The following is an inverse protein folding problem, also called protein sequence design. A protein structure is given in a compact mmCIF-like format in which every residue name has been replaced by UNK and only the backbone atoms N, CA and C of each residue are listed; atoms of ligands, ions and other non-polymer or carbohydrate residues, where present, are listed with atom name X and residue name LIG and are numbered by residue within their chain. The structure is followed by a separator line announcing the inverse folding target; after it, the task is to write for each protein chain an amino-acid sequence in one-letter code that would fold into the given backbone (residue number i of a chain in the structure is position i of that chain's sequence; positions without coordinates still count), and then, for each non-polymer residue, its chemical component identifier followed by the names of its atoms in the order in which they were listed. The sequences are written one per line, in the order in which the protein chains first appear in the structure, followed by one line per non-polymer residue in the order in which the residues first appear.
data_IF_593226116122
#
_entry.id   IF_593226116122
#
_cell.length_a   1.000
_cell.length_b   1.000
_cell.length_c   1.000
_cell.angle_alpha   90.00
_cell.angle_beta   90.00
_cell.angle_gamma   90.00
#
_symmetry.space_group_name_H-M   'P 1'
#
loop_
_entity.id
_entity.type
_entity.pdbx_description
1 polymer ?
#
# COMPACT_ATOMS: atom_id res chain seq x y z
N UNK A 1 -34.73 -30.37 36.27
CA UNK A 1 -33.23 -30.51 35.27
C UNK A 1 -33.68 -30.06 33.81
N UNK A 2 -34.32 -30.50 33.05
CA UNK A 2 -34.52 -30.74 31.80
C UNK A 2 -34.79 -28.95 30.77
N UNK A 3 -35.41 -28.54 31.30
CA UNK A 3 -36.03 -26.60 31.24
C UNK A 3 -34.43 -25.66 31.10
N UNK A 4 -34.05 -25.71 31.89
CA UNK A 4 -32.40 -24.81 32.49
C UNK A 4 -31.82 -25.51 31.35
N UNK A 5 -31.31 -26.27 30.60
CA UNK A 5 -30.56 -26.90 30.19
C UNK A 5 -30.89 -26.70 28.68
N UNK A 6 -31.95 -26.49 28.13
CA UNK A 6 -32.75 -25.93 26.99
C UNK A 6 -32.64 -24.40 26.54
N UNK A 7 -33.00 -23.95 27.69
CA UNK A 7 -32.32 -22.60 28.17
C UNK A 7 -31.15 -21.96 27.73
N UNK A 8 -30.50 -22.34 28.19
CA UNK A 8 -28.52 -22.45 28.42
C UNK A 8 -28.55 -22.70 26.78
N UNK A 9 -28.89 -23.60 26.20
CA UNK A 9 -28.22 -23.81 25.18
C UNK A 9 -28.82 -23.27 23.85
N UNK A 10 -30.13 -22.66 24.16
CA UNK A 10 -30.56 -21.63 23.03
C UNK A 10 -29.99 -20.26 23.29
N UNK A 11 -29.84 -19.55 24.79
CA UNK A 11 -28.06 -18.05 24.86
C UNK A 11 -27.66 -18.74 24.36
N UNK A 12 -26.63 -19.66 24.13
CA UNK A 12 -25.30 -20.27 23.37
C UNK A 12 -25.64 -20.16 21.97
N UNK A 13 -26.63 -20.85 21.32
CA UNK A 13 -26.71 -20.26 19.74
C UNK A 13 -27.05 -18.97 19.90
N UNK A 14 -27.84 -18.27 19.98
CA UNK A 14 -28.11 -17.13 19.83
C UNK A 14 -26.46 -15.54 20.41
N UNK A 15 -26.29 -16.34 21.10
CA UNK A 15 -24.81 -15.18 20.74
C UNK A 15 -23.84 -16.23 20.02
N UNK A 16 -24.02 -17.13 19.73
CA UNK A 16 -23.34 -17.75 18.59
C UNK A 16 -23.53 -17.01 17.10
N UNK A 17 -24.86 -16.76 17.03
CA UNK A 17 -25.46 -15.92 16.06
C UNK A 17 -25.25 -14.44 15.92
N UNK A 18 -25.25 -13.90 16.69
CA UNK A 18 -24.80 -12.75 16.92
C UNK A 18 -23.16 -12.48 16.69
N UNK A 19 -21.98 -13.28 17.41
CA UNK A 19 -20.76 -13.45 16.77
C UNK A 19 -20.48 -13.25 15.20
N UNK A 20 -21.24 -14.32 14.28
CA UNK A 20 -21.43 -14.14 13.20
C UNK A 20 -21.38 -13.26 11.88
N UNK A 21 -21.98 -12.13 12.90
CA UNK A 21 -22.87 -10.62 11.86
C UNK A 21 -21.47 -9.91 11.73
N UNK A 22 -20.45 -9.91 12.42
CA UNK A 22 -19.07 -8.85 12.07
C UNK A 22 -18.96 -9.33 10.50
N UNK A 23 -19.37 -8.39 9.42
CA UNK A 23 -18.82 -8.65 8.03
C UNK A 23 -17.69 -7.57 8.09
N UNK A 24 -16.22 -8.22 8.34
CA UNK A 24 -15.14 -7.57 8.41
C UNK A 24 -14.90 -7.07 6.77
N UNK A 25 -15.07 -5.47 6.29
CA UNK A 25 -14.88 -5.19 4.87
C UNK A 25 -13.21 -5.32 5.59
N UNK A 26 -12.79 -6.22 4.95
CA UNK A 26 -10.86 -6.05 5.12
C UNK A 26 -10.28 -5.46 3.97
N UNK A 27 -10.84 -4.88 2.97
CA UNK A 27 -10.18 -3.93 2.13
C UNK A 27 -11.17 -2.67 1.33
N UNK A 28 -12.46 -2.18 2.20
CA UNK A 28 -13.03 -1.37 1.88
C UNK A 28 -13.02 0.05 2.79
N UNK A 29 -12.84 0.73 2.32
CA UNK A 29 -12.74 2.10 3.50
C UNK A 29 -12.91 3.26 2.46
N UNK A 30 -13.29 4.82 3.15
CA UNK A 30 -13.18 6.19 2.28
C UNK A 30 -11.92 6.74 2.64
N UNK A 31 -10.79 6.50 2.91
CA UNK A 31 -9.78 6.76 3.04
C UNK A 31 -8.35 5.81 2.66
N UNK A 32 -7.69 5.85 2.39
CA UNK A 32 -6.54 5.18 1.75
C UNK A 32 -4.63 5.54 1.42
N UNK A 33 -3.90 5.10 2.08
CA UNK A 33 -2.60 5.49 1.44
C UNK A 33 -1.69 4.29 1.22
N UNK A 34 -1.15 5.72 0.25
CA UNK A 34 -0.38 4.57 -0.92
C UNK A 34 1.36 5.72 -1.50
N UNK A 35 1.75 4.36 -0.94
CA UNK A 35 3.44 5.19 -2.05
C UNK A 35 3.34 4.48 -3.14
N UNK A 36 4.09 4.93 -4.25
CA UNK A 36 4.38 4.87 -5.15
C UNK A 36 6.50 4.28 -5.13
N UNK A 37 6.33 2.79 -5.44
CA UNK A 37 7.88 2.44 -5.52
C UNK A 37 8.76 2.49 -6.14
N UNK A 38 9.90 2.50 -5.92
CA UNK A 38 10.74 3.24 -7.28
C UNK A 38 10.90 1.68 -8.36
N UNK A 39 10.70 2.06 -9.54
CA UNK A 39 10.44 1.26 -10.24
C UNK A 39 11.70 1.25 -11.25
N UNK A 40 12.21 -0.24 -12.13
CA UNK A 40 13.10 -0.35 -12.81
C UNK A 40 12.76 0.45 -14.07
N UNK A 41 13.44 1.23 -15.04
CA UNK A 41 12.99 1.38 -16.05
C UNK A 41 12.91 0.14 -17.74
N UNK A 42 12.17 -0.54 -17.31
CA UNK A 42 12.71 -1.84 -17.92
C UNK A 42 10.76 -2.58 -17.82
N UNK A 43 10.28 -2.81 -19.13
CA UNK A 43 8.92 -3.39 -19.03
C UNK A 43 7.90 -2.28 -19.32
N UNK A 44 8.25 -1.03 -19.32
CA UNK A 44 7.23 -0.14 -19.58
C UNK A 44 6.15 -0.27 -18.57
N UNK A 45 7.03 0.23 -17.32
CA UNK A 45 6.08 0.18 -15.85
C UNK A 45 5.14 1.52 -16.17
N UNK A 46 4.79 2.00 -17.01
CA UNK A 46 3.71 3.08 -16.92
C UNK A 46 2.41 2.34 -18.51
N UNK A 47 1.21 2.91 -17.75
CA UNK A 47 1.05 3.97 -16.84
C UNK A 47 0.87 3.29 -15.50
N UNK A 48 0.79 4.53 -14.07
CA UNK A 48 0.53 3.99 -12.91
C UNK A 48 -0.75 4.36 -12.81
N UNK A 49 -1.74 3.95 -12.68
CA UNK A 49 -3.23 3.65 -12.33
C UNK A 49 -4.47 3.17 -11.15
N UNK A 50 -4.66 4.31 -10.30
CA UNK A 50 -5.94 3.94 -9.58
C UNK A 50 -7.40 3.35 -10.14
N UNK A 51 -7.15 2.40 -9.80
CA UNK A 51 -8.78 1.64 -10.22
C UNK A 51 -9.59 1.84 -8.81
N UNK A 52 -10.77 2.85 -8.75
CA UNK A 52 -11.70 2.42 -7.90
C UNK A 52 -13.04 1.94 -8.11
N UNK A 53 -13.97 1.30 -7.49
CA UNK A 53 -15.64 0.49 -7.46
C UNK A 53 -15.90 1.02 -6.17
N UNK A 54 -17.42 1.74 -6.48
CA UNK A 54 -17.92 1.83 -5.72
C UNK A 54 -19.26 0.38 -5.30
N UNK A 55 -19.81 0.48 -4.34
CA UNK A 55 -21.17 -0.01 -3.73
C UNK A 55 -22.04 0.01 -4.10
N UNK A 56 -22.96 0.30 -3.29
CA UNK A 56 -24.95 0.69 -3.36
C UNK A 56 -24.70 2.21 -3.38
N UNK A 57 -23.43 2.99 -3.16
CA UNK A 57 -23.46 4.75 -3.00
C UNK A 57 -22.48 4.72 -3.90
N UNK A 58 -23.11 5.89 -4.88
CA UNK A 58 -22.03 6.57 -5.73
C UNK A 58 -20.86 7.59 -4.75
N UNK A 59 -19.62 7.46 -5.33
CA UNK A 59 -18.82 8.30 -4.27
C UNK A 59 -17.83 9.33 -5.45
N UNK A 60 -17.42 10.23 -4.83
CA UNK A 60 -16.70 11.72 -5.42
C UNK A 60 -15.23 11.44 -4.43
N UNK A 61 -13.99 10.73 -5.52
CA UNK A 61 -12.52 10.00 -4.96
C UNK A 61 -11.70 12.00 -5.39
N UNK A 62 -11.15 11.81 -4.57
CA UNK A 62 -9.85 12.88 -4.45
C UNK A 62 -8.91 11.89 -4.48
N UNK A 63 -7.15 12.48 -5.06
CA UNK A 63 -6.09 11.57 -4.77
C UNK A 63 -5.47 13.30 -4.22
N UNK A 64 -4.63 13.12 -3.15
CA UNK A 64 -3.82 14.17 -2.80
C UNK A 64 -2.62 13.98 -2.71
N UNK A 65 -1.30 14.20 -2.93
CA UNK A 65 0.08 13.75 -1.71
C UNK A 65 -0.14 14.12 -0.60
N UNK A 66 -0.09 13.97 0.31
CA UNK A 66 -0.21 13.80 1.28
C UNK A 66 0.59 14.89 2.52
N UNK A 67 1.50 14.93 2.12
CA UNK A 67 2.49 16.44 3.14
C UNK A 67 1.94 17.44 2.64
N UNK A 68 1.85 17.65 0.99
CA UNK A 68 1.43 19.40 0.54
C UNK A 68 0.25 19.64 0.53
N UNK A 69 -0.62 18.34 0.39
CA UNK A 69 -2.25 18.47 0.06
C UNK A 69 -2.71 18.65 -1.22
N UNK A 70 -1.38 18.72 -2.01
CA UNK A 70 -1.75 18.91 -3.22
C UNK A 70 -2.44 18.05 -4.50
N UNK A 71 -3.14 18.43 -4.59
CA UNK A 71 -4.14 17.24 -5.59
C UNK A 71 -3.59 16.85 -6.91
N UNK A 72 -3.98 15.65 -7.25
CA UNK A 72 -3.21 14.62 -8.40
C UNK A 72 -4.45 14.25 -9.09
N UNK A 73 -4.09 14.90 -10.66
CA UNK A 73 -4.86 14.57 -11.53
C UNK A 73 -6.00 15.20 -11.27
N UNK A 74 -7.29 14.23 -11.79
CA UNK A 74 -8.54 15.06 -11.77
C UNK A 74 -9.95 14.07 -10.87
N UNK A 75 -10.49 14.93 -10.06
CA UNK A 75 -11.74 14.29 -9.26
C UNK A 75 -12.57 13.04 -9.93
N UNK A 76 -12.78 12.08 -9.52
CA UNK A 76 -12.98 10.90 -9.80
C UNK A 76 -14.60 11.23 -9.27
N UNK A 77 -15.93 11.29 -10.24
CA UNK A 77 -17.43 10.68 -9.76
C UNK A 77 -17.43 9.60 -10.20
N UNK A 78 -18.08 8.50 -9.47
CA UNK A 78 -18.22 7.11 -9.70
C UNK A 78 -19.70 6.96 -9.18
N UNK A 79 -20.36 6.61 -10.21
CA UNK A 79 -22.05 5.95 -10.39
C UNK A 79 -21.68 4.54 -9.35
N UNK A 80 -23.04 4.73 -8.77
CA UNK A 80 -22.97 3.68 -7.78
C UNK A 80 -22.82 1.93 -8.75
N UNK A 81 -22.55 1.13 -7.78
CA UNK A 81 -22.01 -0.26 -8.69
C UNK A 81 -21.32 0.09 -9.75
N UNK A 82 -20.48 0.68 -9.68
CA UNK A 82 -19.63 1.42 -10.74
C UNK A 82 -18.18 0.91 -10.46
N UNK A 83 -17.21 1.00 -11.36
CA UNK A 83 -15.75 1.53 -11.46
C UNK A 83 -15.26 2.69 -12.14
N UNK A 84 -14.12 3.23 -11.94
CA UNK A 84 -13.36 4.12 -12.73
C UNK A 84 -11.92 4.25 -12.60
N UNK A 85 -11.39 5.15 -13.39
CA UNK A 85 -9.96 4.96 -13.77
C UNK A 85 -9.16 6.13 -13.49
N UNK A 86 -8.50 5.93 -12.52
CA UNK A 86 -7.35 7.74 -12.50
C UNK A 86 -6.24 7.21 -13.07
N UNK A 87 -5.77 7.80 -14.01
CA UNK A 87 -3.86 7.71 -14.31
C UNK A 87 -3.32 8.98 -13.52
N UNK A 88 -1.91 8.26 -12.72
CA UNK A 88 -1.72 9.27 -11.64
C UNK A 88 -0.34 9.37 -12.38
N UNK A 89 0.71 8.46 -13.17
CA UNK A 89 1.96 8.26 -14.73
C UNK A 89 1.31 7.91 -15.87
N UNK A 90 0.89 8.51 -16.59
CA UNK A 90 1.09 8.68 -18.30
C UNK A 90 2.74 8.14 -18.73
N UNK A 91 3.77 8.30 -18.64
CA UNK A 91 4.59 8.21 -19.64
C UNK A 91 5.75 7.81 -18.79
N UNK A 92 6.62 6.88 -19.53
CA UNK A 92 7.45 6.12 -19.27
C UNK A 92 9.10 7.02 -18.95
N UNK A 93 8.72 8.06 -19.25
CA UNK A 93 10.00 9.24 -18.40
C UNK A 93 9.21 10.05 -17.39
N UNK A 94 8.44 9.57 -16.84
CA UNK A 94 7.49 10.89 -16.06
C UNK A 94 7.53 10.13 -14.61
N UNK A 95 8.22 9.27 -14.33
CA UNK A 95 8.18 9.15 -12.79
C UNK A 95 8.51 9.85 -11.69
N UNK A 96 9.19 10.36 -12.12
CA UNK A 96 9.72 12.09 -11.37
C UNK A 96 8.72 12.79 -10.95
N UNK A 97 8.61 12.55 -9.74
CA UNK A 97 7.56 12.97 -8.34
C UNK A 97 7.03 12.32 -7.62
N UNK A 98 6.01 11.27 -8.14
CA UNK A 98 5.93 9.89 -7.45
C UNK A 98 6.91 9.12 -6.65
N UNK A 99 7.85 8.90 -7.35
CA UNK A 99 8.49 7.07 -7.10
C UNK A 99 9.32 7.78 -5.40
N UNK A 100 9.54 7.06 -4.64
CA UNK A 100 10.40 6.86 -3.71
C UNK A 100 11.77 6.83 -3.83
N UNK A 101 12.79 7.65 -3.23
CA UNK A 101 14.19 7.09 -3.45
C UNK A 101 14.70 5.85 -2.56
N UNK A 102 15.43 5.08 -2.58
CA UNK A 102 15.98 3.93 -1.77
C UNK A 102 16.80 4.55 -0.89
N UNK A 103 16.49 4.53 0.70
CA UNK A 103 17.16 4.76 1.99
C UNK A 103 16.52 6.44 1.99
N UNK A 104 15.89 7.30 1.76
CA UNK A 104 15.76 8.58 2.08
C UNK A 104 14.49 8.62 2.10
N UNK A 105 13.83 9.62 2.59
CA UNK A 105 12.78 10.29 3.13
C UNK A 105 12.31 11.09 1.83
N UNK A 106 10.91 10.99 1.27
CA UNK A 106 10.18 11.75 0.36
C UNK A 106 8.86 12.18 0.61
N UNK A 107 8.52 13.26 0.24
CA UNK A 107 7.27 13.98 0.39
C UNK A 107 6.21 13.44 -0.69
N UNK A 108 5.95 12.09 -1.04
CA UNK A 108 5.57 11.75 -2.60
C UNK A 108 4.87 10.47 -1.66
N UNK A 109 4.47 10.18 -0.69
CA UNK A 109 2.85 9.95 -0.32
C UNK A 109 1.99 10.20 -0.36
N UNK A 110 0.88 9.12 -1.27
CA UNK A 110 -0.22 9.50 -1.46
C UNK A 110 -1.73 9.41 -0.49
N UNK A 111 -2.42 10.06 -0.91
CA UNK A 111 -3.77 10.05 0.36
C UNK A 111 -5.03 10.29 -1.10
N UNK A 112 -5.52 9.19 -0.88
CA UNK A 112 -6.77 8.58 -1.21
C UNK A 112 -8.29 9.06 -0.63
N UNK A 113 -8.94 10.00 -1.03
CA UNK A 113 -10.61 10.05 0.05
C UNK A 113 -11.70 10.08 -0.93
N UNK A 114 -12.53 9.31 -0.35
CA UNK A 114 -13.92 9.14 -1.17
C UNK A 114 -14.86 9.60 -0.01
N UNK A 115 -15.72 9.87 -0.77
CA UNK A 115 -17.21 10.33 0.05
C UNK A 115 -17.88 9.37 0.89
N UNK A 116 -18.12 8.06 -0.02
CA UNK A 116 -18.78 6.84 0.29
C UNK A 116 -17.56 5.56 0.06
N UNK A 117 -18.21 4.70 0.82
CA UNK A 117 -17.02 3.47 0.75
C UNK A 117 -16.71 3.15 -0.21
N UNK A 118 -15.30 2.66 -0.87
CA UNK A 118 -14.82 1.98 -2.50
C UNK A 118 -13.55 1.21 -2.01
N UNK A 119 -13.89 -0.21 -2.72
CA UNK A 119 -12.54 -0.35 -3.49
C UNK A 119 -11.48 0.14 -3.86
N UNK A 120 -10.34 -0.24 -3.52
CA UNK A 120 -9.23 1.02 -4.11
C UNK A 120 -8.05 -0.26 -4.61
N UNK A 121 -7.55 -0.27 -5.71
CA UNK A 121 -6.08 -0.66 -6.12
C UNK A 121 -5.62 0.53 -6.83
N UNK A 122 -4.18 0.41 -7.06
CA UNK A 122 -3.33 0.69 -7.67
C UNK A 122 -2.61 -0.45 -8.64
N UNK A 123 -2.90 0.05 -10.01
CA UNK A 123 -2.20 -0.90 -10.89
C UNK A 123 -1.15 -0.76 -11.64
N UNK A 124 -0.12 -1.03 -11.92
CA UNK A 124 1.48 -1.02 -12.34
C UNK A 124 2.33 -1.49 -13.89
N UNK A 125 1.75 -0.60 -14.99
CA UNK A 125 2.55 -1.22 -16.17
C UNK A 125 1.71 -1.86 -17.57
N UNK A 126 2.26 -2.10 -18.40
CA UNK A 126 1.32 -2.38 -19.37
C UNK A 126 1.77 -4.34 -19.69
N UNK A 127 3.08 -4.38 -19.24
CA UNK A 127 3.90 -5.59 -19.49
C UNK A 127 4.15 -6.21 -17.98
N UNK A 128 4.35 -7.65 -17.23
CA UNK A 128 4.59 -8.11 -16.41
C UNK A 128 3.57 -7.31 -14.47
N UNK A 129 2.33 -6.75 -15.39
CA UNK A 129 1.68 -5.69 -14.57
C UNK A 129 1.75 -6.48 -13.01
N UNK A 130 1.87 -5.49 -12.08
CA UNK A 130 1.69 -5.46 -10.63
C UNK A 130 0.01 -4.83 -10.33
N UNK A 131 -0.59 -5.55 -9.10
CA UNK A 131 -1.71 -4.51 -8.71
C UNK A 131 -1.65 -4.69 -6.89
N UNK A 132 -1.80 -3.48 -6.32
CA UNK A 132 -1.50 -3.15 -4.88
C UNK A 132 -2.91 -3.16 -4.37
N UNK A 133 -3.30 -4.29 -3.80
CA UNK A 133 -4.70 -3.40 -3.27
C UNK A 133 -4.94 -3.01 -1.78
N UNK A 134 -5.11 -1.37 -1.67
CA UNK A 134 -5.46 -0.62 -0.59
C UNK A 134 -6.04 -1.32 0.69
N UNK A 135 -5.72 -1.63 1.67
CA UNK A 135 -6.22 -1.66 2.45
C UNK A 135 -6.78 -1.01 3.82
N UNK A 136 -7.03 0.81 3.53
CA UNK A 136 -7.50 1.35 4.03
C UNK A 136 -6.98 1.65 5.69
N UNK A 137 -8.08 1.63 6.59
CA UNK A 137 -7.69 2.17 8.23
C UNK A 137 -7.53 0.72 8.67
N UNK A 138 -8.01 -0.26 8.12
CA UNK A 138 -6.86 -2.29 8.42
C UNK A 138 -5.79 -2.22 7.96
N UNK A 139 -4.92 -1.15 7.24
CA UNK A 139 -3.67 -1.20 7.16
C UNK A 139 -2.89 -0.15 7.21
N UNK A 140 -3.44 0.84 8.84
CA UNK A 140 -2.75 1.07 9.24
C UNK A 140 -2.77 0.67 11.04
N UNK A 141 -1.41 0.57 11.49
CA UNK A 141 -0.92 0.61 12.39
C UNK A 141 0.34 0.84 13.34
N UNK A 142 1.30 0.37 14.49
CA UNK A 142 2.21 0.72 15.09
C UNK A 142 3.14 -0.01 15.18
N UNK A 143 3.05 -1.39 14.93
CA UNK A 143 3.61 -2.39 14.48
C UNK A 143 3.71 -3.50 13.12
N UNK A 144 4.61 -3.94 12.25
CA UNK A 144 4.35 -4.80 11.36
C UNK A 144 5.21 -5.46 11.22
N UNK A 145 5.20 -6.53 10.74
CA UNK A 145 6.27 -7.65 10.27
C UNK A 145 5.64 -7.54 8.91
N UNK A 146 7.27 -7.25 8.53
CA UNK A 146 6.81 -6.97 6.89
C UNK A 146 7.77 -7.97 6.32
N UNK A 147 7.35 -8.89 5.37
CA UNK A 147 7.51 -10.27 4.76
C UNK A 147 8.29 -9.56 3.62
N UNK A 148 9.05 -9.74 2.55
CA UNK A 148 9.02 -9.48 1.07
C UNK A 148 9.14 -10.93 0.28
N UNK A 149 9.00 -11.00 -0.68
CA UNK A 149 9.06 -12.46 -1.45
C UNK A 149 10.62 -12.43 -1.53
N UNK A 150 10.94 -13.67 -1.98
CA UNK A 150 12.41 -14.01 -2.40
C UNK A 150 12.22 -13.64 -4.06
N UNK A 151 13.00 -13.13 -4.24
CA UNK A 151 12.78 -12.28 -5.92
C UNK A 151 13.64 -13.48 -6.89
N UNK A 152 12.43 -13.76 -7.96
CA UNK A 152 12.76 -14.59 -8.79
C UNK A 152 14.56 -14.39 -9.66
N UNK A 153 14.88 -15.65 -10.03
CA UNK A 153 16.09 -15.53 -10.22
C UNK A 153 16.09 -14.93 -12.04
N UNK A 154 15.31 -13.83 -12.18
CA UNK A 154 15.36 -12.84 -13.47
C UNK A 154 16.90 -11.84 -12.99
N UNK A 155 17.23 -11.94 -12.14
CA UNK A 155 18.70 -11.15 -12.18
C UNK A 155 19.87 -12.18 -11.84
N UNK A 156 19.92 -13.28 -12.42
CA UNK A 156 20.92 -14.27 -12.58
C UNK A 156 22.08 -13.64 -13.54
N UNK A 157 22.92 -12.89 -12.82
CA UNK A 157 24.80 -12.69 -13.27
C UNK A 157 24.42 -11.55 -14.22
N UNK A 158 23.17 -11.60 -14.91
CA UNK A 158 23.48 -10.47 -16.39
C UNK A 158 23.53 -9.07 -15.07
N UNK A 159 24.88 -8.53 -15.25
CA UNK A 159 25.28 -7.06 -14.63
C UNK A 159 25.44 -5.86 -15.21
N UNK A 160 24.75 -5.94 -16.44
CA UNK A 160 24.33 -4.97 -17.43
C UNK A 160 22.68 -5.12 -17.79
N UNK A 161 22.35 -3.90 -17.21
CA UNK A 161 20.56 -3.38 -18.05
C UNK A 161 20.30 -2.88 -16.58
N UNK A 162 19.01 -2.74 -16.82
CA UNK A 162 17.96 -2.03 -15.44
C UNK A 162 17.56 -2.97 -14.70
N UNK A 163 17.71 -4.40 -15.06
CA UNK A 163 17.52 -5.36 -13.79
C UNK A 163 18.50 -5.58 -12.80
N UNK A 164 19.86 -4.62 -13.05
CA UNK A 164 20.69 -4.76 -12.15
C UNK A 164 20.21 -3.53 -10.90
N UNK A 165 19.18 -2.84 -10.88
CA UNK A 165 18.27 -1.90 -10.27
C UNK A 165 17.09 -2.37 -9.48
N UNK A 166 16.71 -3.47 -9.90
CA UNK A 166 15.33 -4.16 -9.08
C UNK A 166 15.84 -4.90 -7.67
N UNK A 167 15.34 -4.12 -7.17
CA UNK A 167 15.04 -4.59 -5.36
C UNK A 167 13.71 -4.93 -4.67
N UNK A 168 13.65 -5.58 -3.65
CA UNK A 168 13.06 -5.91 -2.80
C UNK A 168 12.78 -4.68 -1.81
N UNK A 169 11.86 -3.93 -1.66
CA UNK A 169 11.15 -2.99 -1.22
C UNK A 169 10.56 -3.02 -0.14
N UNK A 170 10.20 -1.99 0.92
CA UNK A 170 9.37 -1.55 2.08
C UNK A 170 9.18 -0.08 1.89
N UNK A 171 8.05 0.39 1.48
CA UNK A 171 7.86 1.98 1.65
C UNK A 171 6.78 2.37 2.57
N UNK A 172 6.99 3.16 3.97
CA UNK A 172 6.62 3.05 4.71
C UNK A 172 5.90 5.03 4.91
N UNK A 173 4.65 4.85 4.83
CA UNK A 173 4.18 6.01 4.86
C UNK A 173 3.60 6.55 6.38
N UNK A 174 3.63 7.60 6.69
CA UNK A 174 3.21 8.06 8.07
C UNK A 174 2.08 8.54 7.97
N UNK A 175 1.14 8.55 8.08
CA UNK A 175 -0.47 9.14 8.39
C UNK A 175 -0.16 10.12 9.98
N UNK A 176 0.21 10.39 10.27
CA UNK A 176 0.52 11.26 11.46
C UNK A 176 1.86 12.22 11.48
N UNK A 177 1.73 13.73 12.00
CA UNK A 177 3.49 14.24 12.28
C UNK A 177 3.86 13.98 13.31
N UNK A 178 5.44 13.79 13.78
CA UNK A 178 6.84 13.59 14.06
C UNK A 178 6.22 11.71 14.50
N UNK A 179 5.22 11.07 13.63
CA UNK A 179 5.93 9.34 13.62
C UNK A 179 6.95 9.21 13.99
N UNK A 180 7.28 8.33 14.75
CA UNK A 180 9.23 7.56 14.80
C UNK A 180 8.61 6.41 14.43
N UNK A 181 9.77 5.90 13.83
CA UNK A 181 9.71 4.53 12.96
C UNK A 181 10.72 3.62 13.73
N UNK A 182 10.75 2.63 14.33
CA UNK A 182 12.12 1.82 14.87
C UNK A 182 11.69 0.93 13.61
N UNK A 183 13.40 0.61 12.97
CA UNK A 183 13.23 -0.53 12.13
C UNK A 183 14.12 -1.29 12.16
N UNK A 184 14.66 -2.49 12.13
CA UNK A 184 15.36 -3.90 12.55
C UNK A 184 15.19 -4.63 10.87
N UNK A 185 16.05 -4.13 9.92
CA UNK A 185 16.10 -4.96 9.00
C UNK A 185 16.91 -6.33 9.24
N UNK A 186 16.21 -7.60 8.55
CA UNK A 186 16.88 -9.05 9.07
C UNK A 186 17.81 -9.63 7.97
N UNK A 187 17.97 -8.57 6.73
CA UNK A 187 18.94 -8.85 6.21
C UNK A 187 19.66 -7.40 5.75
N UNK A 188 21.33 -7.40 5.33
CA UNK A 188 21.43 -5.63 4.93
C UNK A 188 20.92 -5.20 4.32
N UNK A 189 20.60 -3.90 4.22
CA UNK A 189 20.00 -3.16 3.38
C UNK A 189 20.62 -1.94 3.03
N UNK A 190 20.30 -0.94 2.03
CA UNK A 190 20.68 -0.15 1.43
C UNK A 190 21.35 0.92 2.65
N UNK A 191 22.57 0.60 2.73
CA UNK A 191 22.92 1.98 3.64
C UNK A 191 22.97 1.19 5.38
N UNK A 192 21.99 0.25 5.56
CA UNK A 192 22.28 -0.19 6.96
C UNK A 192 22.49 -2.01 6.98
N UNK A 193 23.05 -2.41 8.06
CA UNK A 193 23.63 -3.60 8.46
C UNK A 193 22.47 -4.71 8.62
N UNK A 194 22.42 -5.82 8.51
CA UNK A 194 21.22 -6.67 9.08
C UNK A 194 21.63 -6.96 10.69
N UNK A 195 20.22 -7.01 11.17
CA UNK A 195 20.12 -7.10 12.59
C UNK A 195 20.47 -5.53 13.40
N UNK A 196 20.71 -4.68 12.99
CA UNK A 196 21.33 -3.48 13.54
C UNK A 196 20.04 -2.57 13.46
N UNK A 197 19.11 -2.06 14.50
CA UNK A 197 18.40 -1.70 14.48
C UNK A 197 18.62 0.15 14.81
N UNK A 198 17.58 0.95 13.64
CA UNK A 198 17.86 2.56 12.92
C UNK A 198 16.86 3.17 13.32
N UNK A 199 16.44 4.35 13.39
CA UNK A 199 14.97 5.30 13.54
C UNK A 199 15.17 6.15 12.44
N UNK A 200 13.85 6.51 11.90
CA UNK A 200 13.66 7.38 11.07
C UNK A 200 12.18 8.33 11.80
N UNK A 201 12.68 9.44 11.13
CA UNK A 201 10.93 10.39 11.93
C UNK A 201 10.37 11.13 10.74
N UNK A 202 9.53 10.75 10.40
CA UNK A 202 8.75 10.97 9.72
C UNK A 202 7.46 12.34 9.79
N UNK A 203 7.03 13.09 8.73
CA UNK A 203 5.62 13.98 8.68
C UNK A 203 4.87 13.21 8.03
N UNK A 204 3.50 13.77 8.49
CA UNK A 204 2.04 12.76 7.97
C UNK A 204 2.28 13.15 5.83
N UNK A 205 2.31 12.07 5.46
CA UNK A 205 2.35 11.78 4.49
C UNK A 205 3.59 11.79 3.63
N UNK A 206 4.74 12.04 4.43
CA UNK A 206 6.14 11.49 4.44
C UNK A 206 6.66 9.80 3.98
N UNK A 207 7.11 9.41 3.57
CA UNK A 207 7.82 7.98 3.52
C UNK A 207 8.92 7.87 3.41
N UNK A 208 9.28 7.07 3.74
CA UNK A 208 10.57 6.21 3.95
C UNK A 208 10.67 4.80 2.77
N UNK A 209 11.80 4.82 2.61
CA UNK A 209 11.61 3.85 1.51
C UNK A 209 12.81 2.37 1.96
N UNK A 210 12.95 1.94 2.48
CA UNK A 210 13.76 0.76 2.35
C UNK A 210 14.09 0.07 1.32
N UNK A 211 15.48 -0.91 1.02
CA UNK A 211 15.77 -1.39 0.06
C UNK A 211 16.43 -2.37 0.46
N UNK A 212 16.12 -3.73 -0.01
CA UNK A 212 17.35 -4.49 0.03
C UNK A 212 18.54 -4.15 -0.73
N UNK A 213 19.79 -4.42 0.28
CA UNK A 213 21.51 -4.23 -0.84
C UNK A 213 21.42 -5.05 -1.88
N UNK A 214 20.94 -6.54 -2.42
CA UNK A 214 21.12 -7.23 -3.33
C UNK A 214 19.83 -7.44 -3.57
N UNK A 215 19.67 -8.54 -5.17
CA UNK A 215 18.43 -8.58 -5.63
C UNK A 215 18.19 -9.65 -4.74
N UNK A 216 18.58 -10.78 -4.18
CA UNK A 216 18.47 -11.99 -3.82
C UNK A 216 17.71 -11.91 -2.09
N UNK A 217 17.67 -10.65 -1.48
CA UNK A 217 17.80 -10.53 0.09
C UNK A 217 16.45 -10.36 -0.01
N UNK A 218 15.88 -11.14 0.82
CA UNK A 218 14.71 -10.06 1.41
C UNK A 218 14.76 -9.68 2.80
N UNK A 219 13.83 -8.85 2.70
CA UNK A 219 14.18 -7.82 4.35
C UNK A 219 13.36 -8.40 5.58
#
# INVERSE_FOLDING_TARGET
MSKSITVFRRFCFAVLLLCCTFTGFAQSDTAFWFAVPKLTSEHAHTPITLVVSTYDDPATVTVTKAYSNTQVGTTLNVAANSSSTLTLVSNSSGLSGFECNHNQTSNNGLYIHSTATINAYVAVCQNNSEIYALKGANGLGTEFLVTTQFQFANGNGSSSGAYSQAKNTVEIIATENNTTVNITPSKACVGHAANVPFTVTLQRGQVYTLAARDRKSTL
#
